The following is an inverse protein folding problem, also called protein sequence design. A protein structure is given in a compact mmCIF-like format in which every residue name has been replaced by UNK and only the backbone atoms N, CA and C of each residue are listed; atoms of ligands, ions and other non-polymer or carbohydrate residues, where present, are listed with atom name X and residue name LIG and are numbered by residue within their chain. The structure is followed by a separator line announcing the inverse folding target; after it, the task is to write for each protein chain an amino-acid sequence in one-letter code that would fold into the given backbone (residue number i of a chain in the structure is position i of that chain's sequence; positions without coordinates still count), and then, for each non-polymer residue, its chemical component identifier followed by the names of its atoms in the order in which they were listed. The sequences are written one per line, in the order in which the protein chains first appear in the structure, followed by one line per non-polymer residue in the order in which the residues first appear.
data_IF_837915494948
#
_entry.id   IF_837915494948
#
_cell.length_a   1.000
_cell.length_b   1.000
_cell.length_c   1.000
_cell.angle_alpha   90.00
_cell.angle_beta   90.00
_cell.angle_gamma   90.00
#
_symmetry.space_group_name_H-M   'P 1'
#
loop_
_entity.id
_entity.type
_entity.pdbx_description
1 polymer ?
#
# COMPACT_ATOMS: atom_id res chain seq x y z
N UNK A 1 -58.20 33.84 67.96
CA UNK A 1 -58.23 33.23 69.02
C UNK A 1 -58.39 33.04 69.98
N UNK A 2 -59.50 33.61 71.51
CA UNK A 2 -59.59 34.30 72.59
C UNK A 2 -58.40 33.74 73.40
N UNK A 3 -57.76 34.65 74.08
CA UNK A 3 -56.80 34.28 74.31
C UNK A 3 -57.00 33.98 76.34
N UNK A 4 -58.36 33.38 76.43
CA UNK A 4 -58.85 32.72 77.43
C UNK A 4 -58.79 31.19 77.13
N UNK A 5 -59.37 31.46 76.06
CA UNK A 5 -59.58 29.73 75.77
C UNK A 5 -58.10 28.89 75.91
N UNK A 6 -56.79 29.46 75.07
CA UNK A 6 -55.66 28.61 75.26
C UNK A 6 -55.12 28.40 77.13
N UNK A 7 -55.84 29.26 77.97
CA UNK A 7 -55.60 29.41 79.20
C UNK A 7 -55.97 28.38 80.11
N UNK A 8 -56.88 28.12 79.45
CA UNK A 8 -58.11 26.50 80.07
C UNK A 8 -57.59 25.22 79.81
N UNK A 9 -57.35 25.41 78.24
CA UNK A 9 -56.68 24.02 77.53
C UNK A 9 -55.61 23.57 78.50
N UNK A 10 -54.19 24.58 78.54
CA UNK A 10 -53.26 23.84 79.14
C UNK A 10 -53.33 24.00 80.71
N UNK A 11 -53.99 23.88 81.33
CA UNK A 11 -54.39 23.13 82.71
C UNK A 11 -55.25 21.44 82.45
N UNK A 12 -55.24 21.45 81.45
CA UNK A 12 -56.02 19.32 81.32
C UNK A 12 -54.87 18.71 81.67
N UNK A 13 -54.26 18.61 82.89
CA UNK A 13 -53.77 16.96 82.98
C UNK A 13 -53.23 15.98 82.42
N UNK A 14 -53.04 15.37 81.56
CA UNK A 14 -53.21 14.14 80.71
C UNK A 14 -52.97 13.08 81.59
N UNK A 15 -53.65 11.87 81.60
CA UNK A 15 -53.36 11.04 82.81
C UNK A 15 -52.55 10.08 81.87
N UNK A 16 -51.02 9.66 82.93
CA UNK A 16 -50.15 8.79 82.03
C UNK A 16 -50.30 7.39 81.51
N UNK A 17 -51.06 6.81 81.66
CA UNK A 17 -52.14 5.51 81.10
C UNK A 17 -52.76 5.86 79.76
N UNK A 18 -52.43 6.90 78.88
CA UNK A 18 -53.30 7.50 77.66
C UNK A 18 -52.21 7.44 76.35
N UNK A 19 -50.91 6.47 76.66
CA UNK A 19 -49.83 6.89 76.58
C UNK A 19 -49.18 6.01 75.02
N UNK A 20 -50.10 6.28 74.46
CA UNK A 20 -49.23 6.09 72.87
C UNK A 20 -50.43 6.39 71.56
N UNK A 21 -51.61 5.88 71.83
CA UNK A 21 -52.93 6.28 70.95
C UNK A 21 -52.91 7.85 70.59
N UNK A 22 -52.86 8.74 71.58
CA UNK A 22 -52.97 10.03 71.19
C UNK A 22 -51.40 11.02 70.88
N UNK A 23 -50.52 9.74 71.35
CA UNK A 23 -48.94 10.26 70.99
C UNK A 23 -49.14 10.34 69.58
N UNK A 24 -49.54 9.02 69.06
CA UNK A 24 -49.63 9.27 67.64
C UNK A 24 -50.77 9.58 66.87
N UNK A 25 -51.29 10.43 67.63
CA UNK A 25 -52.80 11.09 66.65
C UNK A 25 -51.91 11.89 67.09
N UNK A 26 -51.40 13.00 67.66
CA UNK A 26 -50.96 14.07 68.03
C UNK A 26 -49.89 14.26 66.87
N UNK A 27 -48.84 13.43 66.64
CA UNK A 27 -47.66 12.88 65.74
C UNK A 27 -47.99 12.65 64.39
N UNK A 28 -49.32 12.16 64.01
CA UNK A 28 -49.78 12.43 62.43
C UNK A 28 -50.53 13.57 61.82
N UNK A 29 -51.10 14.27 63.11
CA UNK A 29 -51.77 15.09 62.91
C UNK A 29 -50.83 16.65 62.53
N UNK A 30 -49.51 16.45 63.53
CA UNK A 30 -48.35 17.42 62.51
C UNK A 30 -47.75 16.89 61.68
N UNK A 31 -47.36 16.12 61.10
CA UNK A 31 -47.78 15.01 59.83
C UNK A 31 -48.32 15.55 58.53
N UNK A 32 -49.46 15.83 58.92
CA UNK A 32 -50.74 16.39 58.03
C UNK A 32 -51.13 17.76 57.79
N UNK A 33 -50.72 18.70 59.01
CA UNK A 33 -50.50 20.01 58.87
C UNK A 33 -48.97 20.48 57.97
N UNK A 34 -47.86 19.59 58.37
CA UNK A 34 -46.75 19.83 57.35
C UNK A 34 -46.53 19.44 56.15
N UNK A 35 -48.07 18.65 55.72
CA UNK A 35 -48.39 18.47 54.21
C UNK A 35 -49.04 19.41 53.88
N UNK A 36 -49.89 19.82 54.23
CA UNK A 36 -50.83 21.08 53.74
C UNK A 36 -49.91 22.36 53.70
N UNK A 37 -49.08 22.66 54.11
CA UNK A 37 -48.10 23.65 53.82
C UNK A 37 -47.28 23.87 52.75
N UNK A 38 -47.39 22.40 52.21
CA UNK A 38 -46.57 22.55 50.48
C UNK A 38 -47.91 23.01 49.59
N UNK A 39 -47.20 24.28 48.93
CA UNK A 39 -49.00 24.42 47.90
C UNK A 39 -48.71 23.39 46.83
N UNK A 40 -50.21 22.86 46.87
CA UNK A 40 -50.03 22.35 45.30
C UNK A 40 -50.18 23.25 44.42
N UNK A 41 -49.07 23.49 43.51
CA UNK A 41 -49.04 23.72 42.02
C UNK A 41 -49.55 23.06 41.23
N UNK A 42 -50.89 23.54 40.23
CA UNK A 42 -52.35 22.85 39.54
C UNK A 42 -50.89 22.89 38.60
N UNK A 43 -51.15 21.99 37.76
CA UNK A 43 -49.96 22.05 36.38
C UNK A 43 -49.88 20.77 36.32
N UNK A 44 -50.77 19.54 35.53
CA UNK A 44 -50.19 17.92 34.88
C UNK A 44 -49.03 18.85 33.60
N UNK A 45 -47.97 18.92 33.39
CA UNK A 45 -46.97 18.81 32.81
C UNK A 45 -45.83 17.59 33.32
N UNK A 46 -46.25 16.45 32.73
CA UNK A 46 -44.99 15.61 33.38
C UNK A 46 -43.31 15.85 32.58
N UNK A 47 -42.79 16.70 33.39
CA UNK A 47 -41.36 17.71 33.09
C UNK A 47 -40.57 16.14 33.15
N UNK A 48 -40.41 15.89 31.67
CA UNK A 48 -39.36 14.52 31.92
C UNK A 48 -38.48 15.81 32.18
N UNK A 49 -37.81 15.38 32.95
CA UNK A 49 -36.39 15.89 33.82
C UNK A 49 -35.11 16.00 33.02
N UNK A 50 -34.73 16.99 32.65
CA UNK A 50 -33.30 17.11 31.61
C UNK A 50 -32.67 16.08 31.85
N UNK A 51 -32.32 15.48 32.90
CA UNK A 51 -31.85 14.20 33.19
C UNK A 51 -32.01 13.02 32.09
N UNK A 52 -33.56 12.66 32.58
CA UNK A 52 -33.61 12.01 31.67
C UNK A 52 -33.73 12.06 30.34
N UNK A 53 -34.35 13.32 29.75
CA UNK A 53 -33.92 13.41 28.45
C UNK A 53 -32.51 13.45 27.82
N UNK A 54 -31.50 13.84 28.43
CA UNK A 54 -29.74 13.54 28.50
C UNK A 54 -29.64 12.17 28.74
N UNK A 55 -30.34 11.63 29.44
CA UNK A 55 -29.87 10.07 29.47
C UNK A 55 -30.55 8.82 28.12
N UNK A 56 -32.01 9.11 28.17
CA UNK A 56 -32.43 8.76 26.65
C UNK A 56 -32.03 8.81 25.44
N UNK A 57 -31.43 10.30 24.65
CA UNK A 57 -30.77 11.05 23.91
C UNK A 57 -29.43 10.40 24.43
N UNK A 58 -28.61 10.55 25.08
CA UNK A 58 -27.39 9.89 25.52
C UNK A 58 -26.99 8.02 24.58
N UNK A 59 -28.25 7.47 25.40
CA UNK A 59 -28.43 5.97 25.21
C UNK A 59 -28.82 5.66 23.70
N UNK A 60 -29.76 7.04 23.19
CA UNK A 60 -29.85 6.61 21.51
C UNK A 60 -28.79 7.35 20.63
N UNK A 61 -27.45 8.16 21.40
CA UNK A 61 -26.60 8.46 20.75
C UNK A 61 -25.53 7.63 20.94
N UNK A 62 -25.00 6.79 21.70
CA UNK A 62 -24.54 5.38 22.22
C UNK A 62 -25.01 4.25 21.00
N UNK A 63 -26.24 3.83 20.86
CA UNK A 63 -26.72 3.42 19.94
C UNK A 63 -27.22 3.62 18.67
N UNK A 64 -27.14 4.75 18.23
CA UNK A 64 -26.53 5.25 16.90
C UNK A 64 -24.92 5.41 16.83
N UNK A 65 -24.30 6.30 17.26
CA UNK A 65 -23.11 5.89 17.31
C UNK A 65 -22.63 4.12 16.73
N UNK A 66 -23.02 3.37 17.88
CA UNK A 66 -22.94 1.49 17.69
C UNK A 66 -23.16 1.06 16.34
N UNK A 67 -24.50 1.68 16.20
CA UNK A 67 -24.75 1.29 14.27
C UNK A 67 -24.13 1.81 13.26
N UNK A 68 -23.33 3.27 13.83
CA UNK A 68 -22.85 4.43 12.89
C UNK A 68 -21.44 3.40 12.46
N UNK A 69 -20.78 2.57 13.55
CA UNK A 69 -20.14 2.09 13.60
C UNK A 69 -20.02 0.86 13.45
N UNK A 70 -21.17 -0.19 13.68
CA UNK A 70 -21.21 -1.50 12.88
C UNK A 70 -21.78 -1.64 11.46
N UNK A 71 -22.18 -0.35 11.13
CA UNK A 71 -22.41 -0.10 9.43
C UNK A 71 -21.40 0.15 8.80
N UNK A 72 -20.30 0.69 9.26
CA UNK A 72 -18.74 0.74 8.59
C UNK A 72 -18.13 -0.78 8.23
N UNK A 73 -18.39 -1.72 8.93
CA UNK A 73 -17.85 -2.88 8.86
C UNK A 73 -18.86 -3.77 7.88
N UNK A 74 -19.73 -3.51 7.83
CA UNK A 74 -21.68 -3.93 7.06
C UNK A 74 -21.56 -3.74 6.06
N UNK A 75 -20.73 -2.53 5.25
CA UNK A 75 -20.68 -1.76 4.09
C UNK A 75 -19.88 -1.37 3.68
N UNK A 76 -19.34 -1.84 2.33
CA UNK A 76 -17.97 -1.80 1.98
C UNK A 76 -17.44 -0.16 1.13
N UNK A 77 -19.08 0.34 0.68
CA UNK A 77 -19.00 1.56 0.38
C UNK A 77 -19.09 2.72 1.44
N UNK A 78 -18.79 2.42 2.61
CA UNK A 78 -18.66 3.53 3.81
C UNK A 78 -17.38 3.50 4.48
N UNK A 79 -16.79 2.13 4.40
CA UNK A 79 -15.26 2.19 4.59
C UNK A 79 -14.65 2.85 4.03
N UNK A 80 -14.72 3.01 2.20
CA UNK A 80 -14.14 3.65 1.59
C UNK A 80 -14.08 5.11 1.91
N UNK A 81 -14.61 5.71 2.50
CA UNK A 81 -14.58 7.12 2.81
C UNK A 81 -14.17 8.03 3.66
N UNK A 82 -13.26 7.44 4.82
CA UNK A 82 -12.73 7.99 5.58
C UNK A 82 -11.39 7.78 5.54
N UNK A 83 -10.49 8.63 4.59
CA UNK A 83 -9.39 8.85 4.45
C UNK A 83 -9.13 10.11 3.97
N UNK A 84 -9.12 11.38 4.71
CA UNK A 84 -8.54 12.33 4.25
C UNK A 84 -7.50 12.61 2.93
N UNK A 85 -6.60 11.55 2.89
CA UNK A 85 -5.82 11.28 1.50
C UNK A 85 -6.18 10.04 0.73
N UNK A 86 -6.74 10.35 -0.52
CA UNK A 86 -6.91 9.55 -1.70
C UNK A 86 -5.14 8.64 -1.02
N UNK A 87 -6.15 6.77 -1.19
CA UNK A 87 -5.25 5.84 -1.12
C UNK A 87 -3.60 5.64 -2.42
N UNK A 88 -4.23 5.86 -3.30
CA UNK A 88 -2.94 6.05 -4.09
C UNK A 88 -1.95 6.92 -3.91
N UNK A 89 -2.65 8.70 -3.53
CA UNK A 89 -1.71 9.65 -2.89
C UNK A 89 -0.46 9.50 -1.63
N UNK A 90 -1.27 8.47 -0.68
CA UNK A 90 -0.71 7.75 0.41
C UNK A 90 0.72 7.19 0.39
N UNK A 91 0.24 6.30 -1.18
CA UNK A 91 1.38 5.52 -1.72
C UNK A 91 2.94 6.62 -2.04
N UNK A 92 2.12 7.40 -3.21
CA UNK A 92 3.13 8.36 -3.53
C UNK A 92 4.62 8.98 -2.68
N UNK A 93 3.67 9.35 -1.66
CA UNK A 93 4.43 10.01 -0.99
C UNK A 93 4.61 9.45 0.46
N UNK A 94 4.84 7.63 0.41
CA UNK A 94 4.96 7.14 1.20
C UNK A 94 6.61 6.55 0.81
N UNK A 95 7.23 5.92 1.48
CA UNK A 95 8.64 5.06 1.28
C UNK A 95 8.27 4.24 0.66
N UNK A 96 8.67 3.56 -0.77
CA UNK A 96 8.24 2.47 -1.39
C UNK A 96 8.55 1.11 -0.27
N UNK A 97 7.76 0.23 -0.13
CA UNK A 97 7.25 -1.09 0.81
C UNK A 97 8.42 -1.95 0.68
N UNK A 98 9.43 -1.96 -0.48
CA UNK A 98 10.37 -2.19 -0.70
C UNK A 98 11.54 -1.80 0.41
N UNK A 99 11.72 -0.49 0.44
CA UNK A 99 12.80 0.26 1.24
C UNK A 99 12.44 -0.21 2.23
N UNK A 100 11.14 0.30 2.96
CA UNK A 100 11.10 0.14 4.55
C UNK A 100 10.75 -1.29 5.17
N UNK A 101 10.82 -2.82 3.67
CA UNK A 101 11.00 -3.71 4.48
C UNK A 101 12.61 -3.80 4.21
N UNK A 102 13.43 -3.48 3.31
CA UNK A 102 14.83 -3.66 3.97
C UNK A 102 15.70 -3.29 5.02
N UNK A 103 14.96 -1.91 5.21
CA UNK A 103 15.51 -0.98 6.46
C UNK A 103 15.08 -1.75 7.87
N UNK A 104 13.96 -2.07 7.64
CA UNK A 104 13.50 -2.69 8.76
C UNK A 104 14.21 -4.23 9.34
N UNK A 105 14.59 -4.81 8.43
CA UNK A 105 15.35 -6.13 8.34
C UNK A 105 16.37 -5.73 8.65
N UNK A 106 17.05 -4.87 8.05
CA UNK A 106 18.38 -4.76 8.11
C UNK A 106 19.12 -4.36 9.76
N UNK A 107 17.83 -3.52 10.04
CA UNK A 107 18.13 -3.05 11.46
C UNK A 107 18.15 -3.92 12.26
N UNK A 108 17.01 -5.03 12.51
CA UNK A 108 17.27 -6.29 13.03
C UNK A 108 18.42 -6.91 13.43
N UNK A 109 19.32 -6.44 11.91
CA UNK A 109 20.54 -7.41 11.73
C UNK A 109 20.45 -8.92 11.26
N UNK A 110 19.63 -8.70 9.95
CA UNK A 110 19.47 -10.00 9.24
C UNK A 110 20.77 -9.07 8.39
N UNK A 111 21.06 -10.54 7.95
CA UNK A 111 22.48 -10.38 6.36
C UNK A 111 21.30 -10.82 5.14
N UNK A 112 20.88 -9.67 4.24
CA UNK A 112 20.22 -9.62 3.35
C UNK A 112 21.06 -8.75 2.07
N UNK A 113 20.89 -9.63 1.04
CA UNK A 113 21.50 -9.44 -0.45
C UNK A 113 20.56 -9.47 -1.38
N UNK A 114 19.39 -8.83 -1.49
CA UNK A 114 18.28 -8.50 -1.96
C UNK A 114 16.60 -8.36 -1.64
N UNK A 115 15.88 -7.65 -2.32
CA UNK A 115 14.38 -7.61 -1.87
C UNK A 115 14.00 -7.46 -3.78
N UNK A 116 12.66 -8.15 -3.21
CA UNK A 116 11.91 -7.92 -4.80
C UNK A 116 10.53 -8.21 -5.01
N UNK A 117 9.66 -8.03 -6.04
CA UNK A 117 8.37 -8.41 -6.10
C UNK A 117 8.16 -8.79 -7.44
N UNK A 118 7.63 -10.62 -7.52
CA UNK A 118 7.21 -10.93 -8.77
C UNK A 118 5.73 -10.99 -8.93
N UNK A 119 5.31 -10.82 -9.87
CA UNK A 119 4.37 -10.55 -10.17
C UNK A 119 3.33 -11.96 -11.09
N UNK A 120 4.12 -12.99 -11.54
CA UNK A 120 3.61 -14.08 -11.95
C UNK A 120 4.43 -15.42 -12.01
N UNK A 121 4.31 -16.67 -11.62
CA UNK A 121 2.34 -16.89 -11.81
C UNK A 121 1.63 -15.91 -10.37
N UNK A 122 2.11 -16.04 -9.61
CA UNK A 122 1.82 -15.30 -7.98
C UNK A 122 2.45 -14.18 -7.93
N UNK A 123 1.67 -13.55 -6.98
CA UNK A 123 2.33 -11.81 -7.01
C UNK A 123 3.15 -12.20 -5.38
N UNK A 124 4.45 -12.34 -5.45
CA UNK A 124 5.09 -12.83 -4.51
C UNK A 124 6.44 -11.69 -4.18
N UNK A 125 6.37 -11.10 -2.89
CA UNK A 125 7.50 -10.14 -2.46
C UNK A 125 8.39 -11.60 -2.10
N UNK A 126 9.60 -11.38 -1.95
CA UNK A 126 11.15 -12.05 -2.22
C UNK A 126 12.33 -11.62 -1.28
N UNK A 127 12.23 -12.05 -0.11
CA UNK A 127 13.92 -11.68 0.10
C UNK A 127 14.85 -12.55 0.11
N UNK A 128 16.29 -12.51 -0.15
CA UNK A 128 16.93 -13.14 -0.59
C UNK A 128 18.33 -12.67 0.79
N UNK A 129 18.52 -13.83 1.18
CA UNK A 129 19.41 -14.02 2.92
C UNK A 129 20.63 -14.16 2.01
N UNK A 130 22.02 -13.80 2.27
CA UNK A 130 23.46 -14.21 2.72
C UNK A 130 23.48 -15.57 3.69
N UNK A 131 24.89 -16.18 3.36
CA UNK A 131 25.15 -17.19 4.53
C UNK A 131 25.39 -17.96 4.47
N UNK A 132 25.35 -19.22 6.05
CA UNK A 132 25.72 -19.88 6.01
C UNK A 132 24.07 -20.88 5.62
N UNK A 133 24.10 -21.96 5.66
CA UNK A 133 22.59 -22.66 5.63
C UNK A 133 22.10 -23.02 7.21
N UNK A 134 22.76 -22.89 7.80
CA UNK A 134 22.89 -22.86 9.26
C UNK A 134 21.73 -21.40 9.31
N UNK A 135 22.60 -20.49 9.32
CA UNK A 135 22.10 -18.96 9.00
C UNK A 135 20.58 -18.80 8.80
N UNK A 136 20.44 -18.82 7.34
CA UNK A 136 19.17 -19.20 6.89
C UNK A 136 18.45 -20.27 7.52
N UNK A 137 18.19 -21.23 7.47
CA UNK A 137 17.78 -21.82 8.70
C UNK A 137 17.08 -21.55 9.73
N UNK A 138 17.87 -20.72 10.43
CA UNK A 138 17.57 -20.37 11.66
C UNK A 138 16.50 -19.15 11.41
N UNK A 139 17.25 -18.26 10.62
CA UNK A 139 16.16 -16.92 10.63
C UNK A 139 15.08 -16.68 9.65
N UNK A 140 15.15 -17.98 8.72
CA UNK A 140 13.78 -17.41 7.06
C UNK A 140 12.51 -17.06 8.01
N UNK A 141 12.26 -18.35 9.22
CA UNK A 141 10.53 -18.00 9.25
C UNK A 141 10.12 -16.52 9.80
N UNK A 142 11.56 -16.26 10.83
CA UNK A 142 10.93 -15.16 11.44
C UNK A 142 11.45 -13.89 10.08
N UNK A 143 12.03 -13.74 9.36
CA UNK A 143 12.06 -12.88 8.55
C UNK A 143 11.01 -13.16 7.84
N UNK A 144 10.38 -14.13 7.17
CA UNK A 144 9.09 -14.23 6.31
C UNK A 144 7.85 -13.89 7.47
N UNK A 145 7.89 -14.16 8.50
CA UNK A 145 7.05 -13.25 9.60
C UNK A 145 6.66 -11.80 9.78
N UNK A 146 8.33 -11.38 10.00
CA UNK A 146 8.46 -9.64 9.65
C UNK A 146 8.26 -9.36 8.65
N UNK A 147 8.24 -9.61 7.37
CA UNK A 147 7.92 -9.10 6.00
C UNK A 147 6.13 -9.08 5.51
N UNK A 148 5.62 -10.63 6.66
CA UNK A 148 4.19 -10.29 6.46
C UNK A 148 3.84 -9.41 6.90
N UNK A 149 4.26 -8.94 8.49
CA UNK A 149 3.16 -7.79 9.81
C UNK A 149 3.06 -6.34 8.88
N UNK A 150 4.96 -6.79 8.26
CA UNK A 150 4.58 -4.79 7.76
C UNK A 150 3.77 -5.26 6.43
N UNK A 151 3.93 -5.91 5.66
CA UNK A 151 2.56 -6.02 4.50
C UNK A 151 0.93 -5.79 4.96
N UNK A 152 0.83 -6.74 5.85
CA UNK A 152 -0.50 -6.29 6.95
C UNK A 152 -0.76 -5.36 7.17
N UNK A 153 0.28 -4.91 7.80
CA UNK A 153 -0.34 -3.21 8.54
C UNK A 153 -0.29 -2.19 7.47
N UNK A 154 0.18 -2.32 6.06
CA UNK A 154 -0.10 -1.31 4.99
C UNK A 154 -1.24 -1.86 4.22
N UNK A 155 -1.81 -2.37 4.86
CA UNK A 155 -2.69 -3.32 4.38
C UNK A 155 -2.97 -3.78 2.93
N UNK A 156 -1.68 -4.96 2.51
CA UNK A 156 -1.03 -5.47 1.24
C UNK A 156 -1.24 -6.85 1.37
N UNK A 157 -2.57 -7.62 0.79
CA UNK A 157 -3.08 -8.83 1.46
C UNK A 157 -2.43 -9.48 -0.13
N UNK A 158 -2.30 -9.03 -1.37
CA UNK A 158 -2.59 -9.80 -2.18
C UNK A 158 -0.84 -10.56 -2.73
N UNK A 159 0.19 -10.15 -1.81
CA UNK A 159 1.34 -10.80 -1.76
C UNK A 159 1.48 -11.94 -1.20
N UNK A 160 2.22 -13.22 -1.19
CA UNK A 160 2.73 -14.31 -0.02
C UNK A 160 4.21 -13.41 -0.16
N UNK A 161 4.49 -14.00 0.62
CA UNK A 161 6.33 -13.91 0.94
C UNK A 161 6.75 -15.32 0.63
N UNK A 162 8.50 -15.37 0.19
CA UNK A 162 9.33 -16.12 0.04
C UNK A 162 10.16 -15.47 0.56
N UNK A 163 11.24 -16.49 1.10
CA UNK A 163 12.81 -15.53 1.74
C UNK A 163 13.58 -17.35 0.96
N UNK A 164 14.77 -16.74 0.22
CA UNK A 164 15.46 -17.38 -0.53
C UNK A 164 16.69 -17.48 0.24
N UNK A 165 17.81 -18.42 -0.07
CA UNK A 165 19.18 -18.57 0.28
C UNK A 165 19.84 -17.17 -0.83
N UNK A 166 20.64 -16.94 -0.40
CA UNK A 166 21.78 -16.57 -1.81
C UNK A 166 21.78 -17.49 -2.77
N UNK A 167 22.43 -17.59 -4.02
CA UNK A 167 22.97 -18.84 -4.64
C UNK A 167 24.09 -18.53 -3.99
N UNK A 168 25.76 -19.33 -3.97
CA UNK A 168 27.06 -18.77 -3.64
C UNK A 168 27.58 -18.80 -4.77
N UNK A 169 26.94 -19.32 -5.90
CA UNK A 169 27.78 -19.81 -7.48
C UNK A 169 27.11 -18.64 -8.34
N UNK A 170 27.86 -17.34 -8.23
CA UNK A 170 27.95 -16.06 -9.04
C UNK A 170 29.34 -16.45 -9.30
N UNK A 171 29.76 -17.28 -10.40
CA UNK A 171 30.94 -17.22 -11.20
C UNK A 171 32.05 -16.00 -10.60
N UNK A 172 33.12 -16.63 -10.40
CA UNK A 172 33.91 -15.68 -10.05
C UNK A 172 34.86 -16.10 -10.74
N UNK A 173 35.30 -14.98 -12.05
CA UNK A 173 36.27 -15.30 -13.21
C UNK A 173 37.84 -15.08 -12.26
N UNK A 174 38.39 -16.45 -12.84
CA UNK A 174 40.12 -16.28 -12.35
C UNK A 174 40.81 -15.12 -12.78
N UNK A 175 42.04 -14.88 -12.27
CA UNK A 175 42.91 -13.98 -13.05
C UNK A 175 43.27 -14.37 -14.34
N UNK A 176 43.34 -15.17 -14.83
CA UNK A 176 43.56 -15.76 -16.41
C UNK A 176 42.26 -15.73 -17.09
N UNK A 177 41.09 -15.54 -16.71
CA UNK A 177 39.99 -15.18 -17.51
C UNK A 177 39.73 -13.81 -17.26
N UNK A 178 40.26 -12.80 -15.91
CA UNK A 178 40.25 -11.81 -16.29
C UNK A 178 41.43 -11.26 -16.86
N UNK A 179 42.27 -11.38 -17.09
CA UNK A 179 43.53 -11.44 -18.14
C UNK A 179 43.17 -11.23 -19.45
N UNK A 180 42.50 -12.10 -20.22
CA UNK A 180 41.51 -12.76 -21.36
C UNK A 180 40.39 -11.94 -21.16
N UNK A 181 39.44 -11.68 -20.64
CA UNK A 181 38.79 -10.41 -20.69
C UNK A 181 39.21 -9.06 -21.31
N UNK A 182 40.31 -8.69 -20.25
CA UNK A 182 40.77 -7.73 -20.49
C UNK A 182 41.12 -7.16 -21.80
N UNK A 183 42.39 -7.90 -22.40
CA UNK A 183 43.03 -8.02 -23.26
C UNK A 183 41.64 -7.92 -25.12
N UNK A 184 40.56 -8.73 -24.71
CA UNK A 184 39.58 -8.88 -25.41
C UNK A 184 39.26 -7.74 -25.87
N UNK A 185 38.56 -7.07 -24.85
CA UNK A 185 38.00 -5.94 -24.56
C UNK A 185 38.64 -4.90 -25.04
N UNK A 186 40.00 -4.79 -24.55
CA UNK A 186 41.25 -3.26 -25.31
C UNK A 186 40.89 -3.63 -26.63
N UNK A 187 41.38 -4.90 -26.94
CA UNK A 187 42.23 -5.03 -28.84
C UNK A 187 41.10 -4.53 -29.42
N UNK A 188 40.11 -5.69 -29.19
CA UNK A 188 38.47 -5.03 -29.82
C UNK A 188 38.22 -3.52 -29.73
N UNK A 189 38.00 -3.03 -28.53
CA UNK A 189 37.85 -1.66 -28.61
C UNK A 189 38.65 -0.70 -29.22
N UNK A 190 39.63 -0.86 -29.21
CA UNK A 190 40.81 -0.12 -29.87
C UNK A 190 40.84 -0.44 -31.97
N UNK A 191 40.58 -1.52 -31.96
CA UNK A 191 40.36 -1.96 -33.98
C UNK A 191 38.68 -1.60 -34.16
N UNK A 192 37.95 -1.59 -33.21
CA UNK A 192 36.67 -0.99 -33.12
C UNK A 192 37.02 0.79 -33.59
N UNK A 193 37.28 1.65 -32.57
CA UNK A 193 37.55 3.12 -33.04
C UNK A 193 38.67 3.35 -34.01
N UNK A 194 39.76 2.66 -34.45
CA UNK A 194 40.74 2.63 -34.91
C UNK A 194 40.00 2.44 -36.60
N UNK A 195 38.65 1.95 -36.72
CA UNK A 195 37.34 2.01 -38.02
C UNK A 195 36.66 2.97 -38.04
N UNK A 196 36.14 3.65 -36.77
CA UNK A 196 35.99 4.70 -36.86
C UNK A 196 34.10 4.13 -36.14
N UNK A 197 33.94 2.65 -35.56
CA UNK A 197 32.95 2.55 -35.41
C UNK A 197 32.68 3.23 -34.50
N UNK A 198 30.70 3.23 -34.88
CA UNK A 198 30.08 3.92 -33.49
C UNK A 198 29.86 3.16 -32.75
N UNK A 199 30.07 2.99 -31.33
CA UNK A 199 30.07 1.97 -30.68
C UNK A 199 29.84 2.42 -29.14
N UNK A 200 29.17 1.29 -27.91
CA UNK A 200 29.17 2.46 -26.35
C UNK A 200 29.72 1.21 -25.48
N UNK A 201 29.73 0.05 -25.85
CA UNK A 201 30.54 -1.43 -24.98
C UNK A 201 30.86 -2.29 -25.42
N UNK A 202 32.22 -3.17 -25.86
CA UNK A 202 32.44 -4.52 -25.97
C UNK A 202 32.76 -4.68 -24.70
N UNK A 203 32.11 -5.81 -24.22
CA UNK A 203 32.04 -6.86 -22.99
C UNK A 203 33.06 -8.20 -23.64
N UNK A 204 33.91 -9.16 -22.73
CA UNK A 204 33.69 -10.08 -22.90
C UNK A 204 33.81 -11.49 -21.67
N UNK A 205 33.05 -12.30 -22.37
CA UNK A 205 32.74 -13.32 -21.01
C UNK A 205 33.49 -14.52 -21.55
N UNK A 206 34.64 -14.86 -20.70
CA UNK A 206 35.41 -15.50 -20.88
C UNK A 206 35.07 -17.35 -20.43
N UNK A 207 33.83 -17.26 -19.97
CA UNK A 207 32.98 -18.67 -19.39
C UNK A 207 32.22 -19.03 -20.02
N UNK A 208 31.24 -18.30 -21.34
CA UNK A 208 30.70 -18.41 -22.61
C UNK A 208 31.45 -18.38 -23.54
N UNK A 209 32.60 -17.96 -23.29
CA UNK A 209 33.24 -17.19 -24.41
C UNK A 209 32.58 -16.62 -25.64
N UNK A 210 31.25 -15.63 -25.41
CA UNK A 210 30.95 -14.47 -26.08
C UNK A 210 31.35 -13.18 -25.64
N UNK A 211 31.70 -12.18 -27.29
CA UNK A 211 31.56 -10.53 -27.14
C UNK A 211 30.97 -10.05 -27.51
N UNK A 212 30.15 -9.52 -26.62
CA UNK A 212 29.47 -8.50 -26.80
C UNK A 212 29.48 -6.86 -27.24
N UNK A 213 28.82 -6.72 -28.12
CA UNK A 213 29.30 -5.32 -28.49
C UNK A 213 27.73 -4.65 -29.20
N UNK A 214 27.78 -3.20 -28.55
CA UNK A 214 26.87 -2.82 -28.57
C UNK A 214 26.70 -1.72 -29.28
N UNK A 215 26.36 -1.43 -30.72
CA UNK A 215 26.32 0.05 -31.75
C UNK A 215 25.99 0.66 -31.58
N UNK A 216 25.98 1.74 -31.48
CA UNK A 216 25.38 3.44 -31.67
C UNK A 216 24.82 3.20 -33.09
N UNK A 217 23.82 3.62 -33.23
CA UNK A 217 23.18 4.83 -34.02
C UNK A 217 21.60 4.18 -34.73
N UNK A 218 21.46 4.80 -36.04
CA UNK A 218 20.29 4.16 -36.89
C UNK A 218 20.01 2.95 -37.00
N UNK A 219 18.54 2.23 -36.92
CA UNK A 219 18.78 0.57 -37.47
C UNK A 219 19.26 0.56 -38.79
N UNK A 220 19.26 1.36 -39.40
CA UNK A 220 20.37 1.28 -40.98
C UNK A 220 21.24 1.29 -40.71
N UNK A 221 22.15 2.39 -39.81
CA UNK A 221 23.40 1.82 -39.54
C UNK A 221 24.00 0.89 -38.96
N UNK A 222 23.58 0.37 -37.95
CA UNK A 222 23.74 -1.12 -37.85
C UNK A 222 23.81 -2.22 -38.40
N UNK A 223 22.41 -2.28 -39.06
CA UNK A 223 22.56 -3.36 -40.42
C UNK A 223 23.46 -3.16 -41.48
N UNK A 224 23.78 -2.05 -41.75
CA UNK A 224 24.97 -1.72 -42.62
C UNK A 224 26.32 -1.59 -42.21
N UNK A 225 26.94 -2.21 -40.33
CA UNK A 225 27.91 -2.66 -39.89
C UNK A 225 28.16 -3.77 -39.29
N UNK A 226 26.97 -4.55 -38.74
CA UNK A 226 26.88 -5.78 -37.76
C UNK A 226 27.77 -6.79 -38.04
N UNK A 227 27.68 -7.14 -39.87
CA UNK A 227 28.58 -8.41 -40.00
C UNK A 227 30.21 -7.81 -40.03
N UNK A 228 30.51 -7.00 -40.36
CA UNK A 228 31.74 -6.32 -40.64
C UNK A 228 32.13 -6.10 -39.04
N UNK A 229 31.66 -5.57 -38.33
CA UNK A 229 32.26 -5.73 -36.71
C UNK A 229 32.05 -6.98 -36.30
N UNK A 230 31.01 -7.89 -36.16
CA UNK A 230 31.18 -9.39 -36.38
C UNK A 230 32.44 -10.22 -36.60
N UNK A 231 32.86 -9.90 -37.97
CA UNK A 231 34.08 -10.57 -38.27
C UNK A 231 34.85 -10.11 -37.67
N UNK A 232 35.24 -9.22 -37.89
CA UNK A 232 36.91 -8.24 -37.36
C UNK A 232 36.74 -8.50 -35.75
N UNK A 233 35.35 -8.33 -34.99
CA UNK A 233 35.69 -8.73 -33.17
C UNK A 233 36.51 -9.98 -33.50
N UNK A 234 36.12 -11.14 -34.05
CA UNK A 234 36.40 -12.36 -34.17
C UNK A 234 37.84 -12.80 -34.76
N UNK A 235 38.34 -11.75 -35.83
CA UNK A 235 39.55 -11.82 -36.58
C UNK A 235 40.81 -11.23 -34.90
N UNK A 236 40.16 -9.89 -33.93
CA UNK A 236 40.92 -9.71 -33.54
C UNK A 236 40.82 -10.48 -32.04
N UNK A 237 39.99 -11.79 -31.64
CA UNK A 237 40.15 -12.73 -30.55
C UNK A 237 41.16 -13.67 -30.90
N UNK A 238 40.91 -14.31 -32.04
CA UNK A 238 41.49 -15.38 -32.73
C UNK A 238 43.54 -15.08 -33.21
N UNK A 239 43.30 -13.81 -33.26
CA UNK A 239 44.72 -12.95 -33.55
C UNK A 239 45.34 -13.27 -32.26
N UNK A 240 45.04 -12.94 -31.10
CA UNK A 240 45.47 -12.76 -29.60
C UNK A 240 45.27 -14.11 -29.13
N UNK A 241 45.23 -15.27 -29.77
CA UNK A 241 45.02 -16.29 -29.30
C UNK A 241 43.78 -17.11 -28.48
N UNK A 242 42.76 -16.19 -28.48
CA UNK A 242 41.57 -16.61 -27.79
C UNK A 242 40.58 -17.18 -28.78
N UNK A 243 40.68 -18.22 -29.32
CA UNK A 243 39.84 -19.06 -30.16
C UNK A 243 38.82 -19.60 -29.47
N UNK A 244 37.77 -19.81 -30.36
CA UNK A 244 36.41 -20.17 -30.27
C UNK A 244 35.11 -19.15 -29.62
N UNK A 245 35.84 -17.90 -29.68
CA UNK A 245 34.05 -17.07 -29.21
C UNK A 245 33.63 -16.98 -29.96
N UNK A 246 31.78 -16.34 -29.65
CA UNK A 246 30.90 -16.16 -30.17
C UNK A 246 31.06 -14.05 -30.07
N UNK A 247 30.91 -14.02 -31.22
CA UNK A 247 30.27 -12.11 -31.40
C UNK A 247 29.04 -12.51 -31.39
N UNK A 248 28.27 -11.18 -30.60
CA UNK A 248 27.33 -10.79 -30.38
C UNK A 248 27.10 -9.66 -30.37
N UNK A 249 26.45 -8.86 -31.65
CA UNK A 249 26.55 -7.50 -32.26
C UNK A 249 24.63 -7.00 -32.36
N UNK A 250 24.61 -5.99 -31.21
CA UNK A 250 23.86 -5.36 -30.45
C UNK A 250 23.73 -3.89 -30.98
N UNK A 251 22.39 -3.48 -31.43
CA UNK A 251 22.07 -2.03 -31.15
C UNK A 251 21.97 -1.24 -30.20
N UNK A 252 21.88 -0.50 -29.47
CA UNK A 252 21.85 0.24 -28.19
C UNK A 252 21.31 1.74 -29.03
N UNK A 253 20.40 1.92 -28.54
CA UNK A 253 20.08 3.71 -28.49
C UNK A 253 20.81 4.04 -27.49
N UNK A 254 21.57 4.76 -27.37
CA UNK A 254 22.12 5.30 -26.24
C UNK A 254 21.58 6.62 -25.45
N UNK A 255 20.27 6.82 -25.89
CA UNK A 255 19.16 7.89 -25.41
C UNK A 255 19.05 7.42 -24.19
N UNK A 256 19.38 7.75 -22.90
CA UNK A 256 18.77 7.32 -21.48
C UNK A 256 17.83 8.84 -21.79
N UNK A 257 16.55 8.30 -21.67
CA UNK A 257 15.36 9.06 -21.82
C UNK A 257 15.16 9.21 -20.05
N UNK A 258 14.94 10.85 -19.54
CA UNK A 258 14.31 10.97 -18.47
C UNK A 258 12.99 10.16 -18.59
N UNK A 259 12.64 9.69 -17.37
CA UNK A 259 11.74 8.90 -17.46
C UNK A 259 10.33 9.81 -17.53
N UNK A 260 9.65 9.33 -18.46
CA UNK A 260 8.86 9.93 -19.34
C UNK A 260 7.37 10.23 -17.95
N UNK A 261 6.33 11.29 -18.00
CA UNK A 261 5.47 11.50 -17.38
C UNK A 261 4.85 9.91 -16.48
N UNK A 262 4.30 9.40 -17.58
CA UNK A 262 3.62 7.92 -17.34
C UNK A 262 4.94 6.89 -16.51
N UNK A 263 6.07 6.91 -16.93
CA UNK A 263 7.05 6.19 -15.52
C UNK A 263 6.88 6.52 -14.43
N UNK A 264 6.96 7.88 -14.52
CA UNK A 264 6.91 8.96 -12.74
C UNK A 264 5.94 8.37 -12.25
N UNK A 265 4.65 7.73 -12.60
CA UNK A 265 3.48 7.95 -12.06
C UNK A 265 2.84 6.20 -11.81
N UNK A 266 2.73 5.61 -13.02
CA UNK A 266 2.99 4.52 -13.23
C UNK A 266 3.28 3.25 -11.96
N UNK A 267 4.31 3.44 -11.36
CA UNK A 267 4.57 2.59 -10.20
C UNK A 267 3.91 2.26 -9.32
N UNK A 268 3.35 3.92 -8.48
CA UNK A 268 2.49 4.02 -7.91
C UNK A 268 1.31 3.66 -7.80
N UNK A 269 0.81 3.50 -9.18
CA UNK A 269 -0.60 2.98 -9.35
C UNK A 269 -0.64 1.64 -9.67
N UNK A 270 1.06 1.00 -9.62
CA UNK A 270 1.41 -0.56 -9.78
C UNK A 270 1.00 -1.30 -8.42
N UNK A 271 2.13 -0.50 -7.83
CA UNK A 271 1.90 -0.69 -5.92
C UNK A 271 0.42 -0.95 -5.24
N UNK A 272 -0.38 0.47 -5.39
CA UNK A 272 -1.14 0.45 -4.79
C UNK A 272 -2.66 -0.65 -5.41
N UNK A 273 -2.65 -0.38 -6.74
CA UNK A 273 -3.71 -1.59 -6.94
C UNK A 273 -3.09 -3.09 -7.25
N UNK A 274 -1.85 -3.41 -7.44
CA UNK A 274 -1.71 -4.65 -7.43
C UNK A 274 -1.20 -5.16 -6.18
N UNK A 275 -1.01 -4.52 -5.05
CA UNK A 275 -0.74 -4.80 -3.29
C UNK A 275 -2.40 -5.71 -2.60
N UNK A 276 -3.83 -5.26 -3.18
CA UNK A 276 -4.66 -5.86 -2.77
C UNK A 276 -5.55 -6.46 -3.88
N UNK A 277 -6.07 -7.59 -3.09
CA UNK A 277 -6.72 -8.63 -3.74
C UNK A 277 -8.13 -8.27 -4.37
N UNK A 278 -8.63 -7.59 -3.78
CA UNK A 278 -10.00 -6.68 -4.06
C UNK A 278 -10.30 -6.27 -5.02
N UNK A 279 -9.17 -5.36 -5.76
CA UNK A 279 -9.03 -5.02 -7.35
C UNK A 279 -8.53 -5.61 -8.06
N UNK A 280 -8.13 -7.14 -8.22
CA UNK A 280 -8.05 -8.31 -9.12
C UNK A 280 -7.40 -7.46 -10.17
N UNK A 281 -6.26 -6.41 -9.74
CA UNK A 281 -5.37 -6.73 -10.68
C UNK A 281 -4.05 -7.16 -11.02
N UNK A 282 -3.60 -7.31 -12.25
CA UNK A 282 -2.54 -8.56 -12.68
C UNK A 282 -1.61 -7.73 -13.35
N UNK A 283 -1.84 -6.76 -14.00
CA UNK A 283 -0.86 -5.93 -14.72
C UNK A 283 -1.34 -4.28 -14.63
N UNK A 284 -0.57 -3.46 -14.97
CA UNK A 284 -0.49 -1.59 -15.01
C UNK A 284 0.68 -1.54 -15.95
N UNK A 285 0.04 -0.81 -16.94
CA UNK A 285 1.49 -0.22 -18.12
C UNK A 285 0.47 1.02 -18.40
N UNK A 286 1.57 1.77 -18.80
CA UNK A 286 1.32 2.89 -19.78
C UNK A 286 1.79 3.03 -21.59
N UNK A 287 1.23 3.94 -22.21
CA UNK A 287 1.54 4.52 -23.50
C UNK A 287 1.62 5.83 -23.12
N UNK A 288 2.78 6.43 -23.75
CA UNK A 288 3.67 7.66 -23.65
C UNK A 288 2.45 8.26 -24.29
N UNK A 289 2.13 8.31 -25.52
CA UNK A 289 1.44 9.38 -26.64
C UNK A 289 0.82 8.61 -27.66
N UNK A 290 -1.19 9.17 -27.07
CA UNK A 290 -1.21 9.68 -25.90
C UNK A 290 -0.92 8.88 -25.02
N UNK A 291 -1.09 9.63 -23.92
CA UNK A 291 -0.90 9.35 -22.43
C UNK A 291 -1.75 8.31 -21.83
N UNK A 292 -2.17 7.18 -21.71
CA UNK A 292 -2.58 6.19 -21.66
C UNK A 292 -2.29 5.05 -20.27
N UNK A 293 -2.98 5.22 -19.43
CA UNK A 293 -2.87 3.93 -18.43
C UNK A 293 -3.31 2.65 -18.57
N UNK A 294 -2.90 1.46 -18.33
CA UNK A 294 -3.53 0.20 -18.85
C UNK A 294 -3.40 -0.74 -18.09
N UNK A 295 -4.60 -0.81 -17.22
CA UNK A 295 -4.73 -1.61 -16.35
C UNK A 295 -5.51 -2.90 -16.58
N UNK A 296 -4.62 -3.73 -16.31
CA UNK A 296 -4.93 -5.37 -16.60
C UNK A 296 -5.56 -6.17 -15.53
N UNK A 297 -6.77 -6.86 -15.23
CA UNK A 297 -7.60 -7.35 -14.24
C UNK A 297 -7.88 -8.96 -14.77
N UNK A 298 -7.98 -9.68 -13.66
CA UNK A 298 -8.02 -11.34 -13.76
C UNK A 298 -9.81 -11.42 -13.67
N UNK A 299 -10.36 -10.66 -13.51
CA UNK A 299 -12.16 -10.55 -13.88
C UNK A 299 -12.56 -10.42 -15.53
N UNK A 300 -13.03 -11.74 -15.64
CA UNK A 300 -13.88 -11.95 -17.41
C UNK A 300 -14.93 -11.02 -17.33
N UNK A 301 -15.13 -10.08 -18.82
CA UNK A 301 -16.20 -9.19 -18.80
C UNK A 301 -17.53 -9.38 -19.00
N UNK A 302 -17.78 -10.86 -18.60
CA UNK A 302 -19.30 -11.37 -18.40
C UNK A 302 -19.51 -11.22 -17.24
N UNK A 303 -18.57 -10.68 -15.98
CA UNK A 303 -19.00 -10.93 -14.93
C UNK A 303 -19.42 -9.70 -14.26
N UNK A 304 -20.97 -9.98 -13.48
CA UNK A 304 -21.71 -8.65 -13.42
C UNK A 304 -21.46 -7.66 -12.63
N UNK A 305 -19.99 -8.05 -11.86
CA UNK A 305 -19.30 -6.62 -10.72
C UNK A 305 -18.04 -6.05 -11.99
N UNK A 306 -18.25 -6.63 -13.32
CA UNK A 306 -16.74 -6.27 -13.80
C UNK A 306 -16.83 -4.78 -14.05
N UNK A 307 -18.12 -4.35 -14.53
CA UNK A 307 -17.97 -2.77 -14.82
C UNK A 307 -17.88 -1.87 -13.51
N UNK A 308 -18.62 -2.58 -12.32
CA UNK A 308 -18.04 -1.77 -11.04
C UNK A 308 -16.79 -1.54 -10.85
N UNK A 309 -16.33 -2.63 -10.62
CA UNK A 309 -14.56 -2.63 -10.70
C UNK A 309 -13.87 -1.75 -11.39
N UNK A 310 -14.56 -2.02 -12.93
CA UNK A 310 -13.80 -1.16 -13.51
C UNK A 310 -13.84 0.56 -13.25
N UNK A 311 -15.04 1.17 -13.65
CA UNK A 311 -15.47 2.29 -12.68
C UNK A 311 -14.63 2.74 -10.99
N UNK A 312 -14.51 2.05 -10.51
CA UNK A 312 -13.90 2.19 -9.02
C UNK A 312 -12.60 1.95 -9.15
N UNK A 313 -11.34 1.26 -10.19
CA UNK A 313 -9.94 1.36 -10.61
C UNK A 313 -10.03 2.87 -11.17
N UNK A 314 -11.03 2.83 -11.90
CA UNK A 314 -10.69 4.17 -13.18
C UNK A 314 -11.06 5.94 -12.19
N UNK A 315 -11.87 5.46 -10.99
CA UNK A 315 -11.79 6.77 -10.10
C UNK A 315 -10.84 6.53 -8.80
N UNK A 316 -9.96 5.72 -8.37
CA UNK A 316 -9.21 6.23 -7.44
C UNK A 316 -7.83 7.02 -8.65
N UNK A 317 -8.04 6.37 -9.96
CA UNK A 317 -6.65 6.79 -10.81
C UNK A 317 -6.78 7.78 -10.66
N UNK A 318 -7.98 8.31 -11.43
CA UNK A 318 -8.20 9.95 -11.74
C UNK A 318 -8.38 10.81 -10.60
N UNK A 319 -8.26 10.06 -8.93
CA UNK A 319 -8.06 11.11 -8.06
C UNK A 319 -7.24 11.10 -7.81
N UNK A 320 -6.40 10.30 -7.70
CA UNK A 320 -4.67 10.25 -7.92
C UNK A 320 -4.19 11.42 -8.90
N UNK A 321 -4.54 10.89 -10.20
CA UNK A 321 -4.01 12.10 -10.91
C UNK A 321 -4.17 13.45 -10.89
N UNK A 322 -5.06 13.88 -10.54
CA UNK A 322 -5.69 15.04 -9.92
C UNK A 322 -5.23 15.75 -8.57
N UNK A 323 -4.58 14.60 -7.70
CA UNK A 323 -3.89 15.21 -6.54
C UNK A 323 -2.55 16.58 -6.63
N UNK A 324 -2.59 17.52 -5.93
CA UNK A 324 -2.12 18.25 -5.92
C UNK A 324 -0.70 17.98 -5.99
N UNK A 325 -0.06 16.87 -5.67
CA UNK A 325 1.48 16.40 -6.30
C UNK A 325 1.70 15.74 -7.26
N UNK A 326 0.52 15.13 -8.19
CA UNK A 326 0.64 14.56 -9.63
C UNK A 326 0.48 15.91 -10.41
N UNK A 327 -0.79 16.54 -10.54
CA UNK A 327 -1.24 17.39 -11.54
C UNK A 327 -0.08 18.52 -12.24
N UNK A 328 0.93 19.11 -11.19
CA UNK A 328 2.03 19.56 -11.53
C UNK A 328 2.82 18.54 -12.37
N UNK A 329 3.03 17.10 -12.75
CA UNK A 329 4.05 16.33 -12.99
C UNK A 329 3.30 15.90 -14.54
N UNK A 330 2.14 15.93 -14.78
CA UNK A 330 0.95 15.47 -16.22
C UNK A 330 1.05 17.25 -16.27
N UNK A 331 1.20 18.70 -16.34
CA UNK A 331 1.21 19.44 -16.84
C UNK A 331 0.00 19.79 -17.74
N UNK A 332 -1.02 19.83 -17.34
CA UNK A 332 -2.56 19.11 -18.32
C UNK A 332 -2.41 18.79 -19.52
N UNK A 333 -1.80 17.65 -19.17
CA UNK A 333 -1.34 16.55 -20.70
C UNK A 333 -2.76 15.54 -20.72
N UNK A 334 -3.75 15.74 -21.74
CA UNK A 334 -5.12 14.55 -21.52
C UNK A 334 -4.43 13.20 -21.46
N UNK A 335 -4.91 12.20 -20.63
CA UNK A 335 -4.63 11.04 -20.44
C UNK A 335 -5.87 10.41 -20.89
N UNK A 336 -5.86 8.96 -20.67
CA UNK A 336 -6.67 8.20 -20.70
C UNK A 336 -6.92 6.78 -19.89
N UNK A 337 -7.49 6.52 -19.07
CA UNK A 337 -7.64 5.42 -18.40
C UNK A 337 -8.40 4.29 -18.66
N UNK A 338 -7.68 2.93 -19.12
CA UNK A 338 -8.13 1.61 -19.87
C UNK A 338 -8.18 0.58 -18.90
N UNK A 339 -9.62 0.23 -18.15
CA UNK A 339 -9.45 -1.03 -17.40
C UNK A 339 -9.65 -1.95 -18.32
N UNK A 340 -8.90 -2.80 -18.22
CA UNK A 340 -8.98 -4.27 -19.07
C UNK A 340 -9.55 -5.26 -18.53
N UNK A 341 -10.73 -6.11 -18.26
CA UNK A 341 -10.83 -7.46 -18.06
C UNK A 341 -9.87 -8.43 -18.49
N UNK A 342 -9.70 -9.87 -18.28
CA UNK A 342 -9.02 -11.38 -18.49
C UNK A 342 -9.37 -11.36 -19.60
N UNK A 343 -10.38 -11.09 -20.02
CA UNK A 343 -10.66 -11.73 -21.99
C UNK A 343 -10.55 -9.99 -22.77
N UNK A 344 -9.13 -8.86 -22.35
CA UNK A 344 -9.19 -8.15 -22.70
C UNK A 344 -10.21 -6.96 -23.41
N UNK A 345 -11.74 -6.96 -22.89
CA UNK A 345 -12.33 -5.44 -22.97
C UNK A 345 -12.29 -4.99 -21.59
N UNK A 346 -12.85 -3.66 -22.26
CA UNK A 346 -12.55 -2.45 -21.57
C UNK A 346 -13.77 -2.57 -20.90
N UNK A 347 -14.03 -2.36 -19.16
CA UNK A 347 -14.72 -2.81 -18.32
C UNK A 347 -15.10 -1.22 -17.42
N UNK A 348 -14.32 -0.18 -18.03
CA UNK A 348 -14.68 1.26 -17.52
C UNK A 348 -15.09 1.81 -18.96
#
# INVERSE_FOLDING_TARGET
MDNKIRQELDKIEIPKELNSRVILGMENAKRDYERQLKPESKGDRKIWSLRRKIMFFSSVAVLLLGLFISSAFVSPAMAKVISTIPYLSSIFQSEPIGSLIFDELEEKGYKISGIGTGYSPHKTFYVTLEGTDDYYSEVKDEVKKTVGEILESKGYDAFSVEVNKERKEDYVPSEEEMKEKSIIENEVTKKLKQLNYKFDRVQADPTEKTIFINIVGSKKYYHSVQDDVKKMALEVADGNKYTGYKINVTKVTTEVRPSDKGGQITSTIAEGLMSKKEFKVIGVGYKDKPLSFIISTSIVSSDPTAKALGTEIESMIVEFLKSEEISPILDNEPYEIIVNSKDNKKIN
#
